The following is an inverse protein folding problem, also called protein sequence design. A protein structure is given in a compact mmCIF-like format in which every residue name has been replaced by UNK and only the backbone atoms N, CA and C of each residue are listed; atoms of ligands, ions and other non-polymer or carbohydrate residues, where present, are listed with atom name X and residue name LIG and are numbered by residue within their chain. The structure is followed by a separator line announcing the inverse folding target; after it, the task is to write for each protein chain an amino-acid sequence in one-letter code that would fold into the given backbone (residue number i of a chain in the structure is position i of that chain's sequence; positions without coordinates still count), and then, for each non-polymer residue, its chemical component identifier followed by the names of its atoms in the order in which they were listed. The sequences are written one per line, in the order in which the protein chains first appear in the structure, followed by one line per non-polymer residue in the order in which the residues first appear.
data_IF_952069688805
#
_entry.id   IF_952069688805
#
_cell.length_a   1.000
_cell.length_b   1.000
_cell.length_c   1.000
_cell.angle_alpha   90.00
_cell.angle_beta   90.00
_cell.angle_gamma   90.00
#
_symmetry.space_group_name_H-M   'P 1'
#
loop_
_entity.id
_entity.type
_entity.pdbx_description
1 polymer ?
#
# COMPACT_ATOMS: atom_id res chain seq x y z
N UNK A 1 19.35 0.35 -4.96
CA UNK A 1 18.34 -0.78 -4.78
C UNK A 1 18.09 -1.32 -6.46
N UNK A 2 17.04 -2.17 -6.30
CA UNK A 2 16.30 -2.67 -8.03
C UNK A 2 14.88 -2.64 -7.12
N UNK A 3 14.29 -2.47 -8.20
CA UNK A 3 12.68 -2.27 -8.57
C UNK A 3 12.11 -3.28 -9.27
N UNK A 4 11.20 -4.54 -9.09
CA UNK A 4 10.67 -5.04 -9.94
C UNK A 4 9.20 -4.76 -10.57
N UNK A 5 8.41 -5.53 -11.06
CA UNK A 5 7.01 -4.76 -11.32
C UNK A 5 6.25 -5.42 -10.10
N UNK A 6 6.55 -5.87 -9.21
CA UNK A 6 6.35 -6.12 -7.93
C UNK A 6 6.12 -5.03 -6.79
N UNK A 7 7.26 -4.52 -7.31
CA UNK A 7 7.67 -3.01 -6.03
C UNK A 7 7.13 -1.90 -6.94
N UNK A 8 6.45 -1.92 -8.55
CA UNK A 8 5.90 -1.00 -8.65
C UNK A 8 4.19 -0.82 -8.14
N UNK A 9 3.54 -2.12 -8.25
CA UNK A 9 2.49 -2.82 -8.14
C UNK A 9 2.37 -2.55 -6.51
N UNK A 10 3.20 -2.64 -5.45
CA UNK A 10 3.32 -2.41 -4.10
C UNK A 10 3.04 -1.12 -3.75
N UNK A 11 3.95 -0.22 -4.87
CA UNK A 11 4.00 1.46 -4.65
C UNK A 11 2.65 2.09 -5.10
N UNK A 12 1.86 0.93 -6.24
CA UNK A 12 0.25 2.19 -6.27
C UNK A 12 -0.51 1.82 -5.12
N UNK A 13 -0.09 0.55 -4.46
CA UNK A 13 -1.24 0.39 -3.56
C UNK A 13 -1.28 1.30 -2.56
N UNK A 14 0.57 1.36 -2.19
CA UNK A 14 0.73 2.36 -1.01
C UNK A 14 0.35 4.24 -1.29
N UNK A 15 0.63 4.34 -2.32
CA UNK A 15 0.16 5.60 -2.46
C UNK A 15 -1.65 6.09 -2.08
N UNK A 16 -2.08 5.06 -2.32
CA UNK A 16 -3.48 5.33 -2.26
C UNK A 16 -3.93 6.05 -1.28
N UNK A 17 -4.44 7.25 -1.02
CA UNK A 17 -5.61 7.85 0.11
C UNK A 17 -5.48 7.17 1.11
N UNK A 18 -6.15 6.57 1.16
CA UNK A 18 -6.97 5.37 2.32
C UNK A 18 -5.89 4.59 2.98
N UNK A 19 -5.03 4.02 1.95
CA UNK A 19 -3.60 3.01 2.32
C UNK A 19 -2.84 3.44 3.92
N UNK A 20 -3.22 3.09 4.77
CA UNK A 20 -2.29 3.15 6.25
C UNK A 20 -0.98 2.02 6.33
N UNK A 21 -0.62 1.53 5.28
CA UNK A 21 0.89 0.97 5.08
C UNK A 21 1.90 1.95 5.83
N UNK A 22 2.84 1.55 6.35
CA UNK A 22 3.69 2.66 6.83
C UNK A 22 3.40 3.97 7.55
N UNK A 23 2.06 3.79 8.42
CA UNK A 23 1.81 5.11 8.69
C UNK A 23 1.04 5.00 9.65
N UNK A 24 0.96 3.57 10.36
CA UNK A 24 0.00 3.07 11.39
C UNK A 24 0.55 3.69 12.80
N UNK A 25 2.18 3.54 12.95
CA UNK A 25 2.18 4.29 14.66
C UNK A 25 2.97 5.41 14.81
N UNK A 26 2.60 6.44 13.72
CA UNK A 26 3.21 7.82 13.60
C UNK A 26 1.86 9.16 12.91
N UNK A 27 1.51 9.94 13.95
CA UNK A 27 0.27 10.56 14.07
C UNK A 27 1.05 11.66 13.32
N UNK A 28 0.74 13.02 12.74
CA UNK A 28 1.00 13.89 12.64
C UNK A 28 2.28 13.75 11.04
N UNK A 29 3.92 14.99 11.15
CA UNK A 29 4.33 15.43 9.95
C UNK A 29 4.98 14.11 9.53
N UNK A 30 5.43 12.70 10.30
CA UNK A 30 5.84 11.78 9.57
C UNK A 30 4.95 11.22 8.63
N UNK A 31 3.90 10.87 9.10
CA UNK A 31 3.07 10.14 8.10
C UNK A 31 2.62 10.99 6.78
N UNK A 32 2.36 12.23 6.71
CA UNK A 32 2.43 13.13 5.94
C UNK A 32 3.38 13.41 5.20
N UNK A 33 4.87 13.17 5.44
CA UNK A 33 6.17 13.25 4.50
C UNK A 33 6.11 11.46 4.02
N UNK A 34 5.74 10.43 4.83
CA UNK A 34 5.97 9.46 4.10
C UNK A 34 4.63 9.06 3.38
N UNK A 35 3.33 10.03 3.23
CA UNK A 35 2.30 10.04 1.96
C UNK A 35 3.20 10.63 1.10
N UNK A 36 3.96 11.55 1.50
CA UNK A 36 4.49 12.33 0.05
C UNK A 36 5.36 11.56 -0.79
N UNK A 37 6.53 10.43 0.41
CA UNK A 37 7.28 9.84 -0.38
C UNK A 37 6.50 8.96 -1.12
N UNK A 38 5.83 8.23 -0.38
CA UNK A 38 4.66 6.64 -1.53
C UNK A 38 4.46 7.28 -2.59
N UNK A 39 3.60 9.13 -2.99
CA UNK A 39 2.99 9.30 -4.20
C UNK A 39 4.23 9.00 -4.94
N UNK A 40 5.36 9.83 -4.63
CA UNK A 40 6.78 10.37 -5.34
C UNK A 40 7.13 9.13 -5.59
N UNK A 41 7.41 8.07 -5.37
CA UNK A 41 7.49 6.96 -5.58
C UNK A 41 7.15 6.33 -6.66
N UNK A 42 6.17 6.31 -6.39
CA UNK A 42 4.68 5.59 -7.43
C UNK A 42 5.02 6.41 -8.90
N UNK A 43 4.91 7.55 -8.66
CA UNK A 43 5.29 8.36 -9.75
C UNK A 43 6.28 8.42 -10.70
N UNK A 44 7.48 7.93 -9.74
CA UNK A 44 8.82 8.02 -10.10
C UNK A 44 9.23 6.66 -10.87
N UNK A 45 8.50 5.73 -10.14
CA UNK A 45 8.17 4.22 -10.64
C UNK A 45 7.38 3.48 -12.22
N UNK A 46 6.25 4.72 -12.23
CA UNK A 46 5.37 4.22 -13.49
C UNK A 46 5.99 5.19 -14.49
N UNK A 47 6.85 6.22 -14.25
CA UNK A 47 7.50 7.01 -14.91
C UNK A 47 8.73 5.99 -15.15
N UNK A 48 9.70 5.56 -14.83
CA UNK A 48 10.39 4.37 -15.25
C UNK A 48 10.47 3.26 -15.97
N UNK A 49 9.19 2.51 -15.56
CA UNK A 49 9.09 1.82 -16.30
C UNK A 49 8.24 1.90 -17.33
N UNK A 50 8.42 3.11 -18.04
CA UNK A 50 7.07 3.52 -18.48
C UNK A 50 5.97 3.32 -19.07
N UNK A 51 5.35 3.02 -18.25
CA UNK A 51 3.40 3.27 -17.77
C UNK A 51 2.98 4.31 -17.64
N UNK A 52 1.99 4.23 -18.63
CA UNK A 52 0.84 5.33 -19.63
C UNK A 52 -0.01 5.07 -19.14
N UNK A 53 -0.29 5.11 -17.42
CA UNK A 53 -1.83 4.98 -16.87
C UNK A 53 -3.15 5.02 -17.85
N UNK A 54 -2.83 6.30 -18.96
CA UNK A 54 -4.31 6.71 -19.37
C UNK A 54 -4.16 6.14 -21.07
N UNK A 55 -2.90 5.71 -21.35
CA UNK A 55 -3.15 4.97 -22.51
C UNK A 55 -4.20 3.63 -23.04
N UNK A 56 -4.79 3.04 -21.77
CA UNK A 56 -5.95 2.16 -21.86
C UNK A 56 -6.80 2.74 -20.57
N UNK A 57 -7.90 3.29 -20.85
CA UNK A 57 -8.87 3.46 -20.01
C UNK A 57 -9.57 2.31 -19.47
N UNK A 58 -9.88 1.39 -19.66
CA UNK A 58 -10.67 0.06 -18.81
C UNK A 58 -9.78 -0.39 -18.08
N UNK A 59 -8.05 -0.26 -17.88
CA UNK A 59 -7.36 -1.11 -17.65
C UNK A 59 -7.08 -0.56 -16.39
N UNK A 60 -6.87 1.03 -16.54
CA UNK A 60 -6.96 2.18 -15.46
C UNK A 60 -7.84 2.04 -14.67
N UNK A 61 -9.35 1.88 -15.37
CA UNK A 61 -10.79 1.49 -14.36
C UNK A 61 -10.89 0.66 -13.40
N UNK A 62 -9.70 -0.73 -14.09
CA UNK A 62 -9.50 -1.57 -13.16
C UNK A 62 -8.55 -1.77 -12.21
N UNK A 63 -7.67 -1.32 -12.54
CA UNK A 63 -6.73 -1.26 -11.38
C UNK A 63 -7.09 -0.09 -10.37
N UNK A 64 -7.54 1.09 -10.68
CA UNK A 64 -8.49 1.75 -9.86
C UNK A 64 -9.39 1.37 -8.99
N UNK A 65 -10.18 0.49 -9.63
CA UNK A 65 -11.50 -0.29 -8.52
C UNK A 65 -10.68 -1.66 -7.57
N UNK A 66 -9.57 -1.84 -8.36
CA UNK A 66 -8.91 -2.91 -7.15
C UNK A 66 -7.90 -2.16 -5.94
N UNK A 67 -7.32 -1.14 -6.12
CA UNK A 67 -6.59 -0.27 -5.42
C UNK A 67 -7.82 0.02 -4.51
N UNK A 68 -8.85 0.51 -4.91
CA UNK A 68 -10.01 1.04 -3.94
C UNK A 68 -10.16 0.02 -2.91
N UNK A 69 -10.64 -1.53 -3.29
CA UNK A 69 -11.23 -2.36 -2.86
C UNK A 69 -9.98 -2.85 -1.68
N UNK A 70 -8.82 -2.91 -2.36
CA UNK A 70 -7.58 -3.04 -1.64
C UNK A 70 -7.55 -2.07 -0.15
N UNK A 71 -7.39 -0.87 -0.23
CA UNK A 71 -7.63 0.36 0.39
C UNK A 71 -8.93 -0.13 1.92
N UNK A 72 -10.22 -0.41 1.37
CA UNK A 72 -11.43 -1.29 1.86
C UNK A 72 -11.30 -2.27 2.90
N UNK A 73 -10.09 -3.19 3.14
CA UNK A 73 -9.84 -4.35 3.48
C UNK A 73 -9.77 -3.85 4.83
N UNK A 74 -10.66 -4.66 5.84
CA UNK A 74 -10.77 -3.73 7.23
C UNK A 74 -11.64 -4.97 7.96
N UNK A 75 -11.07 -5.12 9.50
CA UNK A 75 -11.34 -5.99 10.03
C UNK A 75 -12.46 -5.91 11.35
N UNK A 76 -13.58 -6.37 11.68
CA UNK A 76 -14.00 -6.51 13.11
C UNK A 76 -13.27 -5.63 14.09
N UNK A 77 -13.44 -4.61 14.61
CA UNK A 77 -12.80 -4.15 15.59
C UNK A 77 -11.68 -2.94 14.97
N UNK A 78 -11.60 -2.87 13.78
CA UNK A 78 -11.03 -2.02 13.23
C UNK A 78 -11.37 -0.38 13.92
N UNK A 79 -10.63 0.77 14.61
CA UNK A 79 -10.75 1.77 15.00
C UNK A 79 -11.79 1.63 16.54
N UNK A 80 -11.71 0.58 17.15
CA UNK A 80 -12.18 0.34 18.29
C UNK A 80 -10.78 0.16 19.12
N UNK A 81 -11.14 1.32 20.36
CA UNK A 81 -9.76 1.28 20.98
C UNK A 81 -10.24 0.61 22.03
N UNK A 82 -11.25 0.21 22.71
CA UNK A 82 -11.62 -0.29 23.74
C UNK A 82 -11.90 -1.84 23.63
N UNK A 83 -11.18 -2.63 22.85
CA UNK A 83 -10.83 -4.02 22.98
C UNK A 83 -11.21 -4.17 23.87
N UNK A 84 -9.89 -4.47 25.39
CA UNK A 84 -10.20 -4.92 26.94
C UNK A 84 -11.06 -4.59 27.37
N UNK A 85 -12.03 -3.92 27.04
CA UNK A 85 -13.26 -3.22 27.83
C UNK A 85 -14.42 -4.50 27.59
N UNK A 86 -14.61 -5.09 26.37
CA UNK A 86 -15.26 -6.42 25.58
C UNK A 86 -14.74 -8.05 26.05
N UNK A 87 -13.13 -7.95 25.98
CA UNK A 87 -12.27 -8.86 26.12
C UNK A 87 -12.79 -10.74 26.60
N UNK A 88 -13.00 -9.67 28.03
CA UNK A 88 -13.63 -11.16 29.40
C UNK A 88 -15.58 -11.58 28.84
N UNK A 89 -16.09 -10.81 27.88
CA UNK A 89 -17.28 -11.00 27.71
C UNK A 89 -17.27 -11.79 26.04
N UNK A 90 -16.50 -11.76 25.56
CA UNK A 90 -15.75 -12.35 24.11
C UNK A 90 -15.11 -13.76 24.26
N UNK A 91 -14.13 -13.84 25.70
CA UNK A 91 -14.19 -15.39 25.93
C UNK A 91 -15.14 -16.44 25.97
N UNK A 92 -14.53 -17.44 25.20
CA UNK A 92 -15.53 -18.43 24.83
C UNK A 92 -16.81 -18.44 24.01
N UNK A 93 -17.03 -17.02 23.67
CA UNK A 93 -18.33 -17.52 22.40
C UNK A 93 -17.64 -17.89 20.93
N UNK A 94 -16.44 -17.47 20.28
CA UNK A 94 -16.11 -18.11 19.59
C UNK A 94 -15.86 -16.73 18.51
N UNK A 95 -15.82 -15.51 19.06
CA UNK A 95 -16.38 -14.44 18.39
C UNK A 95 -14.77 -13.62 17.91
N UNK A 96 -14.20 -13.97 19.01
CA UNK A 96 -12.45 -13.89 18.93
C UNK A 96 -12.15 -14.98 17.63
N UNK A 97 -12.18 -16.27 17.85
CA UNK A 97 -11.49 -16.62 16.76
C UNK A 97 -11.70 -16.30 14.80
N UNK A 98 -13.70 -15.86 14.96
CA UNK A 98 -13.69 -15.47 13.85
C UNK A 98 -13.25 -14.17 13.27
N UNK A 99 -13.00 -13.23 14.55
CA UNK A 99 -12.03 -12.15 13.73
C UNK A 99 -10.72 -12.40 13.57
N UNK A 100 -9.75 -13.31 14.15
CA UNK A 100 -8.57 -13.50 13.93
C UNK A 100 -8.73 -14.54 12.46
N UNK A 101 -9.57 -15.26 12.05
CA UNK A 101 -10.05 -15.94 10.74
C UNK A 101 -10.19 -14.63 9.72
N UNK A 102 -10.98 -13.52 9.98
CA UNK A 102 -11.16 -12.48 9.16
C UNK A 102 -9.53 -12.05 8.63
N UNK A 103 -9.16 -11.58 10.21
CA UNK A 103 -7.84 -10.78 9.53
C UNK A 103 -6.78 -12.11 8.79
N UNK A 104 -7.10 -13.08 9.30
CA UNK A 104 -5.96 -14.04 7.85
C UNK A 104 -6.58 -14.47 6.31
N UNK A 105 -7.92 -14.12 6.46
CA UNK A 105 -8.56 -13.56 5.06
C UNK A 105 -8.29 -12.17 4.30
N UNK A 106 -8.05 -11.47 5.28
CA UNK A 106 -7.43 -9.76 4.68
C UNK A 106 -6.44 -9.69 4.18
N UNK A 107 -5.52 -10.37 4.99
CA UNK A 107 -4.10 -10.32 4.25
C UNK A 107 -3.91 -11.85 3.39
N UNK A 108 -4.23 -12.66 3.38
CA UNK A 108 -4.54 -13.79 1.54
C UNK A 108 -5.23 -12.06 1.11
N UNK A 109 -6.41 -11.63 0.92
CA UNK A 109 -6.57 -10.54 0.25
C UNK A 109 -5.78 -9.79 -0.38
N UNK A 110 -5.09 -9.33 0.41
CA UNK A 110 -4.12 -8.30 -0.04
C UNK A 110 -2.95 -8.84 -0.64
N UNK A 111 -2.59 -9.69 -0.35
CA UNK A 111 -1.63 -10.34 -1.74
C UNK A 111 -2.27 -10.64 -2.74
N UNK A 112 -3.11 -11.30 -2.48
CA UNK A 112 -4.32 -11.74 -4.33
C UNK A 112 -4.48 -9.94 -4.73
N UNK A 113 -4.61 -8.78 -4.05
CA UNK A 113 -4.98 -7.99 -4.73
C UNK A 113 -3.53 -7.30 -5.37
N UNK A 114 -2.42 -7.56 -4.71
CA UNK A 114 -0.86 -6.93 -5.12
C UNK A 114 -0.68 -8.08 -6.03
N UNK A 115 -1.15 -9.34 -6.28
CA UNK A 115 -0.74 -10.03 -7.63
C UNK A 115 -2.10 -9.49 -9.02
N UNK A 116 -2.88 -9.33 -8.14
CA UNK A 116 -3.66 -8.29 -9.40
C UNK A 116 -3.15 -7.19 -10.56
N UNK A 117 -2.88 -6.31 -9.25
CA UNK A 117 -1.88 -4.86 -9.48
C UNK A 117 -1.20 -5.51 -10.17
N UNK A 118 0.00 -6.35 -9.91
CA UNK A 118 1.31 -6.67 -11.17
C UNK A 118 0.56 -6.50 -12.16
N UNK A 119 0.19 -7.85 -12.51
CA UNK A 119 -0.79 -8.62 -13.52
C UNK A 119 -1.13 -7.32 -14.44
N UNK A 120 -1.73 -6.27 -14.10
CA UNK A 120 -2.95 -5.32 -14.71
C UNK A 120 -1.74 -4.15 -15.02
N UNK A 121 -0.74 -3.99 -14.29
CA UNK A 121 0.62 -3.05 -14.70
C UNK A 121 1.73 -3.96 -16.14
N UNK A 122 1.36 -5.24 -16.25
CA UNK A 122 1.94 -6.03 -16.62
C UNK A 122 1.32 -5.92 -18.13
N UNK A 123 -0.05 -5.59 -18.35
CA UNK A 123 -0.93 -5.38 -19.49
C UNK A 123 -0.72 -4.07 -19.97
N UNK A 124 -0.11 -3.29 -18.97
CA UNK A 124 -0.03 -2.07 -19.51
C UNK A 124 1.55 -1.83 -20.66
N UNK A 125 2.20 -2.85 -20.76
CA UNK A 125 3.50 -3.24 -21.34
C UNK A 125 4.42 -1.98 -20.88
N UNK A 126 4.60 -2.07 -19.51
CA UNK A 126 6.09 -1.75 -19.50
C UNK A 126 7.56 -2.07 -20.66
N UNK A 127 8.24 -0.54 -20.40
CA UNK A 127 9.40 -0.78 -20.99
C UNK A 127 10.59 -1.49 -20.57
N UNK A 128 10.47 -1.59 -19.24
CA UNK A 128 11.68 -2.26 -18.20
C UNK A 128 10.90 -2.92 -17.42
N UNK A 129 11.81 -4.18 -16.96
CA UNK A 129 11.91 -5.82 -16.26
C UNK A 129 12.02 -5.08 -14.95
N UNK A 130 13.17 -4.30 -14.55
CA UNK A 130 13.67 -4.14 -13.55
C UNK A 130 14.20 -2.19 -13.51
N UNK A 131 14.27 -1.57 -12.64
CA UNK A 131 14.77 -0.28 -12.60
C UNK A 131 15.42 -0.11 -11.38
N UNK A 132 16.31 0.42 -11.34
CA UNK A 132 17.61 0.87 -10.67
C UNK A 132 17.49 2.35 -9.61
N UNK A 133 17.68 2.12 -8.25
CA UNK A 133 17.39 3.58 -7.58
C UNK A 133 18.43 4.98 -8.57
N UNK A 134 19.37 4.08 -9.31
CA UNK A 134 20.36 5.20 -10.09
C UNK A 134 19.42 5.66 -11.24
N UNK A 135 18.39 5.09 -11.90
CA UNK A 135 17.37 5.62 -12.74
C UNK A 135 16.58 5.93 -12.30
N UNK A 136 15.85 6.06 -10.80
CA UNK A 136 14.92 7.01 -10.25
C UNK A 136 16.12 8.41 -10.07
N UNK A 137 17.06 7.97 -9.39
CA UNK A 137 17.71 9.38 -9.43
C UNK A 137 17.88 10.40 -10.62
N UNK A 138 18.52 9.48 -12.27
CA UNK A 138 18.60 9.88 -13.14
C UNK A 138 17.46 10.54 -13.75
N UNK A 139 15.81 10.34 -13.20
CA UNK A 139 14.44 10.86 -13.58
C UNK A 139 14.19 12.22 -11.93
N UNK A 140 15.15 12.44 -10.94
CA UNK A 140 15.28 13.26 -10.40
C UNK A 140 13.93 12.57 -9.00
N UNK A 141 13.98 11.92 -8.76
CA UNK A 141 13.35 10.80 -7.87
C UNK A 141 14.46 10.36 -7.01
N UNK A 142 14.13 10.52 -5.54
CA UNK A 142 14.96 9.97 -4.40
C UNK A 142 13.66 8.84 -3.85
N UNK A 143 14.68 7.98 -3.56
CA UNK A 143 13.82 6.68 -3.24
C UNK A 143 14.18 6.22 -1.96
N UNK A 144 14.70 7.54 -0.72
CA UNK A 144 14.94 6.76 0.18
C UNK A 144 13.67 7.34 1.26
N UNK A 145 13.32 6.61 2.10
CA UNK A 145 12.02 7.05 2.92
C UNK A 145 12.39 7.86 3.88
N UNK A 146 11.27 8.43 4.32
CA UNK A 146 11.48 9.20 5.68
C UNK A 146 12.10 8.39 7.07
N UNK A 147 13.36 9.02 7.72
CA UNK A 147 13.70 8.23 9.14
C UNK A 147 12.94 8.72 9.91
N UNK A 148 11.98 7.90 10.57
CA UNK A 148 11.70 7.71 11.86
C UNK A 148 11.82 8.66 13.26
N UNK A 149 13.41 8.04 13.28
CA UNK A 149 14.20 8.94 14.05
C UNK A 149 14.12 10.36 14.32
N UNK A 150 13.93 11.06 12.52
CA UNK A 150 13.66 12.41 12.73
C UNK A 150 12.73 13.30 13.14
N UNK A 151 11.52 12.55 13.56
CA UNK A 151 10.26 13.15 14.13
C UNK A 151 10.21 12.43 16.16
N UNK A 152 9.57 13.74 16.32
CA UNK A 152 9.31 13.18 17.54
C UNK A 152 7.78 12.39 17.85
N UNK A 153 7.74 11.48 18.05
CA UNK A 153 6.83 10.62 18.96
C UNK A 153 6.07 11.42 19.70
N UNK A 154 4.67 11.90 18.50
CA UNK A 154 3.40 12.27 19.62
C UNK A 154 2.90 11.11 19.93
N UNK A 155 2.51 10.97 21.49
CA UNK A 155 2.01 9.74 22.20
C UNK A 155 0.71 10.89 23.17
#
# INVERSE_FOLDING_TARGET
MEYTRRDLAQAVLDAHPDSSRGLNMFYGAFSDDMKAFQIRLRDGLLRAFGVDLNAHMPLKMMLKSTVDSNAAITSPGSGFGEFSAIDRKLEGSGVIDRMMEIARLNDESQKIHLDIVEELLGLMRPTAEVVTSEDLKALGVDDDPPDVNDYEMDY
#
